data_IF_044943747626
#
_entry.id   IF_044943747626
#
_cell.length_a   1.000
_cell.length_b   1.000
_cell.length_c   1.000
_cell.angle_alpha   90.00
_cell.angle_beta   90.00
_cell.angle_gamma   90.00
#
_symmetry.space_group_name_H-M   'P 1'
#
loop_
_entity.id
_entity.type
_entity.pdbx_description
1 polymer ?
#
# COMPACT_ATOMS: atom_id res chain seq x y z
N UNK A 1 -12.32 9.97 -19.99
CA UNK A 1 -12.66 9.95 -18.74
C UNK A 1 -13.13 8.71 -18.78
N UNK A 2 -13.04 8.03 -17.38
CA UNK A 2 -13.50 6.88 -16.67
C UNK A 2 -14.33 6.86 -15.72
N UNK A 3 -15.57 6.30 -15.71
CA UNK A 3 -16.61 6.58 -14.48
C UNK A 3 -15.83 5.18 -13.70
N UNK A 4 -15.63 5.63 -12.06
CA UNK A 4 -15.82 4.52 -11.04
C UNK A 4 -16.24 4.60 -10.45
N UNK A 5 -17.20 3.48 -9.41
CA UNK A 5 -18.03 4.02 -8.65
C UNK A 5 -17.28 2.63 -7.13
N UNK A 6 -17.27 3.55 -6.09
CA UNK A 6 -16.59 3.10 -4.96
C UNK A 6 -18.11 2.37 -4.02
N UNK A 7 -17.51 1.69 -2.97
CA UNK A 7 -18.48 0.53 -2.38
C UNK A 7 -19.36 1.14 -2.16
N UNK A 8 -19.00 2.36 -1.28
CA UNK A 8 -20.66 3.18 -1.03
C UNK A 8 -21.28 4.09 -1.75
N UNK A 9 -21.20 3.80 -3.07
CA UNK A 9 -21.85 4.43 -4.35
C UNK A 9 -21.21 5.73 -4.50
N UNK A 10 -20.28 6.29 -4.14
CA UNK A 10 -20.11 7.63 -4.61
C UNK A 10 -19.04 7.55 -6.25
N UNK A 11 -19.26 8.22 -7.05
CA UNK A 11 -18.56 8.74 -8.73
C UNK A 11 -17.79 9.30 -8.58
N UNK A 12 -17.02 8.95 -9.20
CA UNK A 12 -15.41 9.66 -9.67
C UNK A 12 -15.29 9.59 -11.11
N UNK A 13 -15.11 10.92 -11.66
CA UNK A 13 -14.65 10.62 -13.23
C UNK A 13 -13.46 10.87 -13.46
N UNK A 14 -12.91 10.25 -13.84
CA UNK A 14 -11.25 10.11 -13.53
C UNK A 14 -10.60 10.17 -15.20
N UNK A 15 -9.07 11.22 -15.18
CA UNK A 15 -8.92 10.62 -16.58
C UNK A 15 -8.48 9.26 -16.38
N UNK A 16 -8.43 8.75 -18.19
CA UNK A 16 -7.67 7.06 -18.43
C UNK A 16 -6.80 7.13 -18.17
N UNK A 17 -5.52 8.50 -18.32
CA UNK A 17 -4.24 7.72 -17.71
C UNK A 17 -3.69 7.39 -16.02
N UNK A 18 -4.46 8.48 -15.67
CA UNK A 18 -4.59 8.06 -13.99
C UNK A 18 -5.77 7.11 -13.56
N UNK A 19 -6.31 6.60 -14.01
CA UNK A 19 -7.27 5.06 -13.81
C UNK A 19 -6.14 4.20 -14.53
N UNK A 20 -5.72 3.78 -15.45
CA UNK A 20 -4.68 2.86 -16.05
C UNK A 20 -3.08 2.86 -15.20
N UNK A 21 -3.41 3.44 -14.40
CA UNK A 21 -1.74 2.75 -12.92
C UNK A 21 -2.30 2.26 -12.39
N UNK A 22 -3.76 1.60 -12.13
CA UNK A 22 -4.47 0.69 -11.80
C UNK A 22 -3.81 -0.37 -12.74
N UNK A 23 -3.39 -1.44 -12.19
CA UNK A 23 -3.71 -2.68 -13.48
C UNK A 23 -4.97 -3.85 -13.69
N UNK A 24 -5.50 -3.39 -12.60
CA UNK A 24 -6.91 -3.90 -12.37
C UNK A 24 -7.84 -3.14 -13.43
N UNK A 25 -8.09 -1.65 -13.50
CA UNK A 25 -8.65 -0.46 -14.35
C UNK A 25 -8.40 -1.19 -15.56
N UNK A 26 -6.46 -0.84 -15.81
CA UNK A 26 -6.08 -0.84 -17.05
C UNK A 26 -6.80 -2.63 -17.94
N UNK A 27 -6.75 -3.39 -17.77
CA UNK A 27 -7.11 -4.39 -17.74
C UNK A 27 -8.68 -4.64 -18.25
N UNK A 28 -9.06 -4.10 -16.94
CA UNK A 28 -10.79 -4.21 -17.47
C UNK A 28 -11.35 -3.31 -19.04
N UNK A 29 -10.63 -2.24 -19.09
CA UNK A 29 -10.41 -0.87 -19.85
C UNK A 29 -10.21 -1.67 -21.13
N UNK A 30 -8.97 -2.53 -21.45
CA UNK A 30 -8.70 -3.30 -22.59
C UNK A 30 -9.83 -4.58 -22.75
N UNK A 31 -10.16 -5.58 -22.14
CA UNK A 31 -11.30 -5.97 -22.27
C UNK A 31 -12.70 -5.77 -22.61
N UNK A 32 -12.99 -4.42 -22.21
CA UNK A 32 -14.16 -4.26 -22.32
C UNK A 32 -14.01 -2.76 -23.34
N UNK A 33 -13.44 -2.25 -23.82
CA UNK A 33 -13.30 -1.14 -24.73
C UNK A 33 -13.65 0.12 -24.60
N UNK A 34 -14.13 1.04 -24.71
CA UNK A 34 -14.60 2.30 -24.85
C UNK A 34 -15.91 2.54 -24.17
N UNK A 35 -16.10 2.53 -22.83
CA UNK A 35 -17.79 2.27 -22.88
C UNK A 35 -18.11 3.52 -21.47
N UNK A 36 -19.19 3.71 -21.79
CA UNK A 36 -19.77 4.91 -20.32
C UNK A 36 -20.23 4.48 -19.38
N UNK A 37 -20.19 2.84 -19.07
CA UNK A 37 -20.47 1.92 -17.94
C UNK A 37 -19.42 2.51 -16.96
N UNK A 38 -20.02 2.44 -15.86
CA UNK A 38 -18.98 2.46 -14.78
C UNK A 38 -18.70 1.40 -13.78
N UNK A 39 -17.25 1.71 -14.07
CA UNK A 39 -16.19 0.33 -13.38
C UNK A 39 -16.66 0.47 -11.33
N UNK A 40 -17.50 -0.77 -11.03
CA UNK A 40 -17.88 -1.04 -10.07
C UNK A 40 -16.37 -1.29 -9.19
N UNK A 41 -15.49 -0.67 -7.82
CA UNK A 41 -15.02 -0.86 -6.92
C UNK A 41 -15.09 -1.01 -5.70
N UNK A 42 -16.19 -2.33 -5.36
CA UNK A 42 -16.47 -2.57 -4.62
C UNK A 42 -15.90 -2.58 -2.59
N UNK A 43 -14.43 -2.84 -3.28
CA UNK A 43 -13.61 -2.98 -2.05
C UNK A 43 -13.19 -1.60 -1.77
N UNK A 44 -12.85 -0.39 -2.17
CA UNK A 44 -12.94 0.59 -1.76
C UNK A 44 -14.08 1.71 -1.35
N UNK A 45 -13.45 2.10 -0.32
CA UNK A 45 -14.44 3.57 0.01
C UNK A 45 -13.96 5.02 -0.62
N UNK A 46 -15.13 5.70 -0.66
CA UNK A 46 -14.92 7.20 -1.47
C UNK A 46 -13.69 7.79 -0.65
N UNK A 47 -13.66 7.47 0.71
CA UNK A 47 -12.64 8.15 1.14
C UNK A 47 -10.81 7.74 0.72
N UNK A 48 -10.82 6.22 0.86
CA UNK A 48 -9.59 5.74 0.73
C UNK A 48 -9.34 6.72 -1.27
N UNK A 49 -10.33 5.80 -2.06
CA UNK A 49 -10.14 6.45 -3.33
C UNK A 49 -9.88 7.59 -3.64
N UNK A 50 -10.34 8.70 -2.87
CA UNK A 50 -9.60 10.16 -2.87
C UNK A 50 -8.23 10.01 -2.71
N UNK A 51 -8.13 9.69 -2.07
CA UNK A 51 -6.10 9.37 -1.61
C UNK A 51 -5.41 8.67 -3.10
N UNK A 52 -6.34 7.19 -3.16
CA UNK A 52 -5.32 6.68 -4.44
C UNK A 52 -5.23 7.29 -5.61
N UNK A 53 -6.37 8.30 -6.06
CA UNK A 53 -6.34 8.73 -6.96
C UNK A 53 -5.38 10.14 -6.89
N UNK A 54 -5.14 10.68 -5.33
CA UNK A 54 -3.94 11.76 -5.53
C UNK A 54 -2.83 10.97 -5.73
N UNK A 55 -2.16 10.02 -5.76
CA UNK A 55 -1.28 9.65 -5.70
C UNK A 55 -1.30 9.25 -7.17
N UNK A 56 -2.12 9.09 -7.88
CA UNK A 56 -2.04 8.43 -9.06
C UNK A 56 -1.98 9.48 -10.34
N UNK A 57 -2.82 10.71 -9.70
CA UNK A 57 -2.38 12.08 -10.51
C UNK A 57 -0.88 12.66 -10.25
N UNK A 58 -0.67 12.45 -8.80
CA UNK A 58 0.87 13.00 -8.63
C UNK A 58 2.23 12.56 -9.46
N UNK A 59 2.02 11.10 -9.92
CA UNK A 59 2.85 10.48 -10.06
C UNK A 59 2.55 10.21 -11.79
N UNK A 60 1.27 10.71 -12.06
CA UNK A 60 1.31 10.49 -13.78
C UNK A 60 2.64 10.68 -14.59
N UNK A 61 2.20 9.68 -15.47
CA UNK A 61 3.52 9.53 -16.40
C UNK A 61 4.89 9.20 -15.87
N UNK A 62 4.82 8.43 -14.61
CA UNK A 62 6.20 7.34 -14.30
C UNK A 62 6.30 6.19 -14.89
N UNK A 63 6.62 5.36 -15.52
CA UNK A 63 6.97 4.24 -15.78
C UNK A 63 6.73 3.37 -14.73
N UNK A 64 5.32 2.57 -14.51
CA UNK A 64 5.44 1.58 -13.80
C UNK A 64 6.35 0.84 -13.65
N UNK A 65 6.50 -0.17 -12.77
CA UNK A 65 7.99 -0.98 -12.88
C UNK A 65 7.52 -2.23 -13.56
N UNK A 66 8.15 -2.56 -14.06
CA UNK A 66 7.61 -4.03 -14.94
C UNK A 66 7.22 -4.81 -13.84
N UNK A 67 7.33 -6.42 -13.99
CA UNK A 67 7.34 -7.29 -12.96
C UNK A 67 8.97 -7.56 -13.23
N UNK A 68 9.37 -7.70 -14.03
CA UNK A 68 10.99 -8.25 -14.00
C UNK A 68 11.96 -7.07 -13.42
N UNK A 69 12.03 -5.86 -13.51
CA UNK A 69 12.71 -5.10 -12.78
C UNK A 69 12.22 -4.67 -11.20
N UNK A 70 11.23 -5.51 -10.99
CA UNK A 70 11.01 -4.89 -9.55
C UNK A 70 11.79 -5.54 -8.05
N UNK A 71 12.96 -6.79 -9.03
CA UNK A 71 13.38 -7.69 -7.76
C UNK A 71 14.22 -7.21 -7.25
N UNK A 72 15.59 -6.44 -8.50
CA UNK A 72 16.55 -6.39 -8.22
C UNK A 72 17.38 -4.78 -7.67
N UNK A 73 16.46 -3.71 -7.79
CA UNK A 73 16.71 -2.94 -7.47
C UNK A 73 15.91 -2.65 -5.54
N UNK A 74 14.97 -2.58 -5.54
CA UNK A 74 14.19 -2.64 -4.75
C UNK A 74 15.05 -3.10 -3.38
N UNK A 75 15.73 -4.72 -3.79
CA UNK A 75 16.08 -5.24 -1.93
C UNK A 75 17.21 -4.28 -1.79
N UNK A 76 17.93 -3.28 -2.65
CA UNK A 76 18.58 -2.63 -2.19
C UNK A 76 18.69 -0.91 -1.07
N UNK A 77 17.29 -0.75 -1.31
CA UNK A 77 16.96 0.10 -0.72
C UNK A 77 15.09 0.00 -0.22
N UNK A 78 15.19 -0.62 1.24
CA UNK A 78 13.76 -1.10 1.72
C UNK A 78 13.37 -0.44 2.35
N UNK A 79 13.60 0.94 2.99
CA UNK A 79 13.11 2.08 3.27
C UNK A 79 12.76 3.53 2.80
N UNK A 80 13.82 3.56 1.66
CA UNK A 80 13.75 4.41 0.86
C UNK A 80 12.50 5.40 0.81
N UNK A 81 11.93 5.97 0.42
CA UNK A 81 10.76 6.63 -0.20
C UNK A 81 10.97 8.16 -0.16
N UNK A 82 10.32 8.89 -1.60
CA UNK A 82 10.26 10.44 -2.14
C UNK A 82 9.67 11.09 -0.78
N UNK A 83 10.45 12.33 -0.82
CA UNK A 83 9.27 12.96 0.18
C UNK A 83 8.10 13.38 0.06
N UNK A 84 7.85 13.55 -1.10
CA UNK A 84 5.94 13.84 -1.57
C UNK A 84 5.62 12.48 -0.85
N UNK A 85 5.66 11.49 -1.36
CA UNK A 85 5.40 9.92 -0.86
C UNK A 85 5.25 9.91 0.76
N UNK A 86 6.32 10.29 1.15
CA UNK A 86 6.15 10.01 2.43
C UNK A 86 5.44 11.22 3.45
N UNK A 87 5.03 12.09 2.44
CA UNK A 87 4.18 13.17 3.36
C UNK A 87 2.43 13.05 2.84
N UNK A 88 2.48 12.03 1.83
CA UNK A 88 1.12 11.71 1.28
C UNK A 88 0.52 10.74 2.23
N UNK A 89 1.74 9.48 2.56
CA UNK A 89 1.54 8.51 3.32
C UNK A 89 1.45 8.81 4.62
N UNK A 90 1.63 10.13 5.21
CA UNK A 90 1.55 10.46 6.59
C UNK A 90 -0.20 11.05 7.03
N UNK A 91 -0.89 9.51 7.07
CA UNK A 91 -1.81 9.36 7.89
C UNK A 91 -1.89 8.68 8.78
N UNK A 92 -3.10 8.50 9.50
CA UNK A 92 -3.16 7.64 10.87
C UNK A 92 -3.25 6.14 10.08
N UNK A 93 -3.10 4.91 11.52
CA UNK A 93 -2.84 3.70 10.74
C UNK A 93 -3.84 2.62 10.29
N UNK A 94 -5.17 3.49 10.77
CA UNK A 94 -6.53 2.96 9.75
C UNK A 94 -6.19 3.40 8.16
N UNK A 95 -5.82 4.58 7.80
CA UNK A 95 -6.33 4.98 6.62
C UNK A 95 -4.83 4.13 5.93
N UNK A 96 -3.97 4.17 6.50
CA UNK A 96 -2.92 3.29 5.92
C UNK A 96 -3.04 2.26 5.64
N UNK A 97 -3.59 1.65 5.82
CA UNK A 97 -3.85 0.28 6.50
C UNK A 97 -5.07 -0.21 5.21
N UNK A 98 -6.03 0.90 4.96
CA UNK A 98 -6.87 0.67 3.79
C UNK A 98 -6.46 1.16 2.79
N UNK A 99 -5.14 2.43 2.39
CA UNK A 99 -4.58 2.32 1.28
C UNK A 99 -3.96 1.09 0.55
N UNK A 100 -3.27 0.50 1.60
CA UNK A 100 -2.74 -0.55 1.24
C UNK A 100 -3.30 -1.60 0.70
N UNK A 101 -4.37 -2.26 1.63
CA UNK A 101 -5.45 -3.02 0.86
C UNK A 101 -6.03 -2.59 -0.27
N UNK A 102 -6.39 -1.49 -0.55
CA UNK A 102 -6.51 -0.64 -1.52
C UNK A 102 -5.75 -0.52 -3.23
N UNK A 103 -4.73 -0.55 -2.83
CA UNK A 103 -3.10 -0.40 -3.46
C UNK A 103 -2.85 -1.87 -4.02
N UNK A 104 -3.39 -2.89 -3.13
CA UNK A 104 -3.38 -4.34 -3.56
C UNK A 104 -4.71 -4.64 -4.37
N UNK A 105 -5.60 -4.43 -3.98
CA UNK A 105 -7.44 -4.46 -4.65
C UNK A 105 -6.85 -4.28 -6.28
N UNK A 106 -6.32 -3.12 -6.47
CA UNK A 106 -6.06 -2.42 -7.61
C UNK A 106 -5.03 -2.31 -8.32
N UNK A 107 -4.11 -3.41 -8.09
CA UNK A 107 -2.59 -3.51 -8.43
C UNK A 107 -2.09 -2.67 -8.88
N UNK A 108 -1.51 -1.38 -7.23
CA UNK A 108 -0.99 -0.60 -8.30
C UNK A 108 0.33 -0.71 -7.18
N UNK A 109 0.90 -1.64 -7.50
CA UNK A 109 2.43 -1.85 -7.18
C UNK A 109 3.40 -1.22 -6.26
N UNK A 110 3.36 0.42 -6.96
CA UNK A 110 4.21 1.48 -6.33
C UNK A 110 3.98 2.05 -5.25
N UNK A 111 2.30 2.27 -4.88
CA UNK A 111 1.77 3.27 -4.36
C UNK A 111 2.01 1.61 -2.62
N UNK A 112 1.40 0.06 -2.91
CA UNK A 112 1.59 -0.50 -2.24
C UNK A 112 2.64 -1.10 -1.38
N UNK A 113 4.06 -0.38 -2.51
CA UNK A 113 5.43 -0.15 -2.06
C UNK A 113 5.77 0.95 -0.94
N UNK A 114 5.30 1.53 -1.15
CA UNK A 114 5.59 3.00 -0.40
C UNK A 114 4.89 2.80 0.86
N UNK A 115 3.57 1.77 1.10
CA UNK A 115 2.56 1.77 2.36
C UNK A 115 3.75 0.66 3.18
N UNK A 116 3.57 -0.57 2.37
CA UNK A 116 5.03 -1.33 3.34
C UNK A 116 6.45 -0.62 3.14
N UNK A 117 7.05 0.11 2.97
CA UNK A 117 8.25 0.60 3.76
C UNK A 117 7.44 1.84 4.31
N UNK A 118 6.39 2.30 4.32
CA UNK A 118 6.20 2.94 5.75
C UNK A 118 6.08 2.43 7.17
N UNK A 119 5.33 1.04 6.98
CA UNK A 119 5.48 0.27 8.01
C UNK A 119 6.48 -0.61 8.61
N UNK A 120 7.21 -0.45 7.36
CA UNK A 120 8.18 -0.78 7.44
C UNK A 120 9.54 -0.13 8.95
N UNK A 121 9.32 0.92 7.95
CA UNK A 121 10.31 2.01 8.83
C UNK A 121 9.45 2.67 10.59
N UNK A 122 8.37 2.30 10.58
CA UNK A 122 7.74 2.15 11.59
C UNK A 122 8.10 1.48 12.93
N UNK A 123 8.58 -0.19 12.17
CA UNK A 123 8.71 -1.05 12.94
C UNK A 123 10.40 -1.15 13.11
N UNK A 124 10.93 -0.14 12.12
CA UNK A 124 12.69 -0.41 12.10
C UNK A 124 13.17 0.07 13.81
N UNK A 125 14.08 -0.60 14.60
CA UNK A 125 14.64 0.42 15.72
C UNK A 125 13.68 0.03 16.85
N UNK A 126 12.56 -0.40 16.88
CA UNK A 126 11.64 -0.64 17.89
C UNK A 126 11.92 -2.21 18.51
N UNK A 127 11.69 -2.22 19.75
CA UNK A 127 11.72 -3.84 20.74
C UNK A 127 10.54 -4.56 20.29
N UNK A 128 10.27 -5.89 20.27
CA UNK A 128 8.90 -6.60 20.23
C UNK A 128 7.88 -5.89 21.03
N UNK A 129 7.77 -5.44 22.70
CA UNK A 129 7.11 -4.61 22.85
C UNK A 129 6.61 -3.51 22.45
N UNK A 130 7.22 -2.46 21.90
CA UNK A 130 6.97 -1.49 21.50
C UNK A 130 6.07 -1.32 20.21
N UNK A 131 6.69 -2.78 18.90
CA UNK A 131 6.05 -2.88 18.02
C UNK A 131 4.52 -3.31 18.60
N UNK A 132 4.33 -4.52 19.64
CA UNK A 132 3.04 -5.20 19.74
C UNK A 132 2.36 -3.77 20.60
N UNK A 133 2.61 -2.69 21.23
CA UNK A 133 2.21 -1.76 21.46
C UNK A 133 1.54 -0.64 20.47
N UNK A 134 2.73 -0.33 19.13
CA UNK A 134 1.79 0.64 18.48
C UNK A 134 1.29 -0.08 17.50
N UNK A 135 1.00 -1.44 17.20
CA UNK A 135 0.21 -2.14 16.56
C UNK A 135 -1.39 -2.97 17.28
N UNK A 136 -1.42 -2.63 18.54
CA UNK A 136 -1.89 -3.21 19.33
C UNK A 136 -1.79 -4.49 19.18
N UNK A 137 -0.96 -4.94 19.25
CA UNK A 137 -1.09 -7.16 18.91
C UNK A 137 -0.86 -7.64 20.62
N UNK A 138 -1.78 -8.36 20.34
CA UNK A 138 -1.72 -9.26 22.00
C UNK A 138 -0.48 -10.10 22.36
N UNK A 139 -0.03 -10.06 22.95
CA UNK A 139 1.14 -11.46 23.08
C UNK A 139 0.89 -12.53 23.68
N UNK A 140 0.61 -13.49 22.12
CA UNK A 140 0.07 -14.66 22.75
C UNK A 140 0.68 -15.65 23.42
N UNK A 141 2.37 -15.75 23.36
CA UNK A 141 3.27 -16.48 23.62
C UNK A 141 3.19 -16.82 25.21
N UNK A 142 3.35 -18.01 25.96
CA UNK A 142 4.08 -18.17 27.63
C UNK A 142 5.08 -17.33 27.28
N UNK A 143 5.58 -17.16 29.46
CA UNK A 143 6.64 -16.72 29.68
C UNK A 143 7.60 -17.75 29.55
N UNK A 144 7.64 -19.04 29.07
CA UNK A 144 8.91 -19.80 28.92
C UNK A 144 9.38 -19.94 27.39
N UNK A 145 7.84 -19.27 26.61
CA UNK A 145 8.01 -19.50 24.96
C UNK A 145 9.03 -18.78 24.30
N UNK A 146 8.44 -16.84 25.46
CA UNK A 146 9.05 -15.88 25.18
C UNK A 146 10.83 -16.04 25.37
N UNK A 147 10.69 -16.60 26.45
CA UNK A 147 12.28 -17.02 26.96
C UNK A 147 13.20 -17.39 26.29
N UNK A 148 12.58 -18.31 26.05
CA UNK A 148 12.96 -19.43 24.83
C UNK A 148 13.53 -18.80 23.36
N UNK A 149 12.55 -17.92 22.66
CA UNK A 149 12.45 -16.77 21.65
C UNK A 149 13.37 -15.92 21.89
N UNK A 150 13.60 -15.24 22.80
CA UNK A 150 14.85 -14.34 23.01
C UNK A 150 16.02 -14.85 22.92
N UNK A 151 16.81 -16.46 23.78
CA UNK A 151 17.49 -17.00 24.03
C UNK A 151 17.92 -17.15 22.52
N UNK A 152 17.46 -17.83 21.80
CA UNK A 152 17.25 -17.99 20.28
C UNK A 152 17.92 -16.95 19.55
N UNK A 153 17.14 -15.86 19.62
CA UNK A 153 17.36 -14.61 18.95
C UNK A 153 18.81 -13.36 19.30
N UNK A 154 19.12 -14.08 20.90
CA UNK A 154 20.43 -13.24 21.65
C UNK A 154 21.46 -12.93 20.25
N UNK A 155 21.59 -13.67 19.82
CA UNK A 155 22.64 -13.36 18.61
C UNK A 155 22.42 -12.19 17.10
N UNK A 156 21.02 -11.87 17.16
CA UNK A 156 20.57 -10.46 16.79
C UNK A 156 20.63 -9.45 17.37
N UNK A 157 21.07 -9.25 18.54
CA UNK A 157 20.67 -8.46 19.43
C UNK A 157 21.95 -7.32 19.55
N UNK A 158 23.31 -8.21 19.97
CA UNK A 158 24.45 -7.81 19.51
C UNK A 158 24.95 -6.86 18.44
N UNK A 159 24.76 -6.49 17.24
CA UNK A 159 25.30 -5.62 16.41
C UNK A 159 24.42 -4.42 15.96
#
# INVERSE_FOLDING_TARGET
MVLLVTSDNEQFVVDKEVAERSVLIKNMLEDVGETDQPIPLPNVSSSVMKKVLEYCEHHRGEKLPTADESQDENRKRTTDISEWDSKFIAVDQEMLFEIILAANYLDIKPLLDVGCKTVANMIKGKSPEEIRKLFNIVNDFTPEEEAQIKKENEWAEDR
#
